data_IF_905664077293
#
_entry.id   IF_905664077293
#
_cell.length_a   1.000
_cell.length_b   1.000
_cell.length_c   1.000
_cell.angle_alpha   90.00
_cell.angle_beta   90.00
_cell.angle_gamma   90.00
#
_symmetry.space_group_name_H-M   'P 1'
#
loop_
_entity.id
_entity.type
_entity.pdbx_description
1 polymer ?
#
# COMPACT_ATOMS: atom_id res chain seq x y z
N UNK A 1 -4.12 10.76 -23.94
CA UNK A 1 -4.90 11.80 -23.40
C UNK A 1 -5.39 11.45 -22.64
N UNK A 2 -5.20 12.71 -21.07
CA UNK A 2 -5.34 13.16 -20.50
C UNK A 2 -6.71 13.67 -19.89
N UNK A 3 -7.01 12.87 -19.33
CA UNK A 3 -8.53 13.09 -18.66
C UNK A 3 -9.01 14.34 -17.71
N UNK A 4 -9.57 15.16 -18.33
CA UNK A 4 -9.76 16.81 -17.91
C UNK A 4 -10.97 17.19 -16.72
N UNK A 5 -11.41 15.89 -16.69
CA UNK A 5 -12.63 15.82 -15.82
C UNK A 5 -12.50 15.54 -14.22
N UNK A 6 -11.25 14.94 -14.01
CA UNK A 6 -10.45 15.02 -12.57
C UNK A 6 -9.95 16.70 -12.31
N UNK A 7 -9.69 17.38 -12.86
CA UNK A 7 -9.15 18.46 -12.49
C UNK A 7 -10.50 19.68 -12.27
N UNK A 8 -11.41 19.63 -12.87
CA UNK A 8 -12.65 20.23 -13.03
C UNK A 8 -13.20 19.95 -11.35
N UNK A 9 -13.84 18.86 -11.10
CA UNK A 9 -14.16 18.41 -9.57
C UNK A 9 -13.01 19.28 -9.03
N UNK A 10 -12.00 19.18 -8.75
CA UNK A 10 -11.20 19.47 -7.59
C UNK A 10 -11.10 21.15 -7.53
N UNK A 11 -11.36 21.90 -8.56
CA UNK A 11 -11.12 22.91 -8.85
C UNK A 11 -12.78 23.28 -7.89
N UNK A 12 -13.67 22.90 -8.15
CA UNK A 12 -15.12 22.76 -7.61
C UNK A 12 -15.09 22.80 -6.01
N UNK A 13 -14.01 21.32 -5.63
CA UNK A 13 -14.40 21.22 -4.01
C UNK A 13 -13.21 22.04 -3.96
N UNK A 14 -12.08 22.74 -3.75
CA UNK A 14 -11.70 23.75 -3.56
C UNK A 14 -12.09 25.09 -3.69
N UNK A 15 -13.28 25.31 -4.17
CA UNK A 15 -13.74 26.43 -3.79
C UNK A 15 -14.87 26.68 -3.38
N UNK A 16 -15.50 25.22 -2.76
CA UNK A 16 -16.50 24.71 -2.03
C UNK A 16 -15.75 24.76 -0.91
N UNK A 17 -14.56 24.19 -0.86
CA UNK A 17 -13.87 24.35 0.91
C UNK A 17 -13.66 25.83 1.21
N UNK A 18 -13.32 26.61 0.53
CA UNK A 18 -12.88 28.05 0.60
C UNK A 18 -14.41 28.97 0.94
N UNK A 19 -15.10 28.25 0.29
CA UNK A 19 -16.53 28.81 0.47
C UNK A 19 -16.88 28.62 2.11
N UNK A 20 -16.80 27.21 2.39
CA UNK A 20 -17.22 26.94 4.02
C UNK A 20 -16.35 27.56 4.59
N UNK A 21 -15.35 28.05 4.34
CA UNK A 21 -13.71 28.47 5.52
C UNK A 21 -14.42 29.48 5.75
N UNK A 22 -14.77 30.35 4.98
CA UNK A 22 -15.13 31.73 4.85
C UNK A 22 -16.51 31.71 5.72
N UNK A 23 -16.91 31.67 5.47
CA UNK A 23 -18.64 30.78 6.56
C UNK A 23 -18.80 30.92 7.61
N UNK A 24 -17.51 29.75 8.05
CA UNK A 24 -17.36 29.67 9.51
C UNK A 24 -16.14 30.66 10.34
N UNK A 25 -15.61 31.53 9.48
CA UNK A 25 -15.10 32.51 9.48
C UNK A 25 -15.27 33.85 9.95
N UNK A 26 -16.75 34.22 9.62
CA UNK A 26 -17.72 34.78 9.50
C UNK A 26 -18.70 34.66 11.47
N UNK A 27 -19.20 33.32 10.77
CA UNK A 27 -19.78 32.91 12.13
C UNK A 27 -18.60 33.16 13.38
N UNK A 28 -17.71 32.98 13.49
CA UNK A 28 -16.77 32.55 14.50
C UNK A 28 -16.12 34.37 15.34
N UNK A 29 -16.80 35.35 14.12
CA UNK A 29 -16.35 36.60 13.87
C UNK A 29 -17.50 37.40 14.58
N UNK A 30 -19.18 37.20 14.33
CA UNK A 30 -19.97 38.01 14.73
C UNK A 30 -20.38 37.45 15.75
N UNK A 31 -20.17 36.13 16.77
CA UNK A 31 -20.80 35.50 17.91
C UNK A 31 -19.70 36.07 18.87
N UNK A 32 -18.43 36.57 18.34
CA UNK A 32 -17.34 37.55 19.22
C UNK A 32 -17.46 38.64 19.56
N UNK A 33 -17.99 39.39 18.15
CA UNK A 33 -19.06 40.74 18.06
C UNK A 33 -20.36 40.80 19.29
N UNK A 34 -20.64 39.48 18.94
CA UNK A 34 -21.83 39.46 20.22
C UNK A 34 -21.39 39.34 21.67
N UNK A 35 -20.24 38.39 22.16
CA UNK A 35 -19.69 38.82 23.24
C UNK A 35 -19.53 40.03 23.58
N UNK A 36 -19.09 41.08 22.91
CA UNK A 36 -18.64 42.62 23.25
C UNK A 36 -17.21 42.78 22.59
N UNK A 37 -16.72 41.94 21.78
CA UNK A 37 -15.29 42.63 21.29
C UNK A 37 -15.11 43.38 20.15
N UNK A 38 -14.37 44.16 19.92
CA UNK A 38 -14.29 45.09 18.89
C UNK A 38 -14.30 44.01 17.10
N UNK A 39 -14.92 44.71 16.28
CA UNK A 39 -15.03 44.09 15.17
C UNK A 39 -13.45 43.20 14.42
N UNK A 40 -12.63 44.34 15.07
CA UNK A 40 -11.21 44.41 14.51
C UNK A 40 -10.72 43.04 14.74
N UNK A 41 -11.24 43.05 16.76
CA UNK A 41 -10.06 42.18 17.09
C UNK A 41 -11.35 40.87 17.39
N UNK A 42 -12.55 40.69 17.03
CA UNK A 42 -13.00 39.44 16.54
C UNK A 42 -12.72 38.24 15.87
N UNK A 43 -12.25 39.68 14.26
CA UNK A 43 -11.71 38.86 12.96
C UNK A 43 -9.99 38.75 13.14
N UNK A 44 -9.23 38.71 13.77
CA UNK A 44 -8.30 38.60 14.27
C UNK A 44 -8.07 37.13 15.29
N UNK A 45 -9.17 37.73 16.23
CA UNK A 45 -9.27 36.09 17.40
C UNK A 45 -9.82 35.34 16.20
N UNK A 46 -10.60 34.70 15.63
CA UNK A 46 -11.46 34.18 14.27
C UNK A 46 -10.18 33.57 13.42
N UNK A 47 -9.29 34.31 12.76
CA UNK A 47 -8.01 33.88 12.01
C UNK A 47 -7.27 32.73 13.03
N UNK A 48 -6.94 33.49 14.08
CA UNK A 48 -6.13 32.16 15.19
C UNK A 48 -6.10 31.49 15.43
N UNK A 49 -7.82 31.37 15.83
CA UNK A 49 -8.31 29.80 15.78
C UNK A 49 -8.27 29.15 14.92
N UNK A 50 -8.83 29.39 13.57
CA UNK A 50 -9.07 29.02 12.14
C UNK A 50 -7.42 28.47 11.75
N UNK A 51 -6.51 29.02 12.02
CA UNK A 51 -5.15 29.18 11.17
C UNK A 51 -4.72 27.68 11.65
N UNK A 52 -5.27 27.22 12.93
CA UNK A 52 -4.31 25.68 13.57
C UNK A 52 -5.50 24.71 12.60
N UNK A 53 -6.78 24.86 12.04
CA UNK A 53 -7.52 24.00 11.49
C UNK A 53 -7.16 24.17 10.27
N UNK A 54 -6.53 24.99 9.34
CA UNK A 54 -6.15 24.91 7.83
C UNK A 54 -4.60 24.04 7.39
N UNK A 55 -3.99 24.09 9.36
CA UNK A 55 -2.78 23.54 9.27
C UNK A 55 -3.18 21.61 9.47
N UNK A 56 -4.08 21.69 10.09
CA UNK A 56 -5.02 20.11 10.22
C UNK A 56 -5.59 19.48 8.83
N UNK A 57 -5.92 20.36 7.74
CA UNK A 57 -6.61 20.33 6.48
C UNK A 57 -5.55 19.64 5.62
N UNK A 58 -3.58 20.72 5.59
CA UNK A 58 -2.89 19.80 4.94
C UNK A 58 -2.69 18.45 5.44
N UNK A 59 -2.76 17.84 6.67
CA UNK A 59 -2.60 16.62 6.89
C UNK A 59 -3.72 15.27 6.06
N UNK A 60 -4.64 15.95 5.90
CA UNK A 60 -5.61 15.00 4.86
C UNK A 60 -5.59 15.00 3.39
N UNK A 61 -4.42 16.24 3.04
CA UNK A 61 -4.40 16.60 1.67
C UNK A 61 -3.25 15.29 1.33
N UNK A 62 -3.00 14.44 1.52
CA UNK A 62 -2.33 13.21 1.14
C UNK A 62 -3.12 12.11 0.82
N UNK A 63 -4.27 12.08 0.81
CA UNK A 63 -5.14 11.18 0.13
C UNK A 63 -5.65 11.15 -1.45
N UNK A 64 -4.65 11.74 -2.25
CA UNK A 64 -4.51 11.68 -3.58
C UNK A 64 -3.96 10.39 -3.96
N UNK A 65 -4.46 9.31 -5.09
CA UNK A 65 -3.75 8.28 -5.49
C UNK A 65 -2.72 8.40 -6.37
N UNK A 66 -2.50 9.50 -6.74
CA UNK A 66 -1.40 9.96 -8.03
C UNK A 66 -0.56 9.97 -6.80
N UNK A 67 -0.76 11.14 -5.86
CA UNK A 67 0.74 11.90 -5.12
C UNK A 67 1.00 10.79 -4.11
N UNK A 68 0.89 9.58 -3.73
CA UNK A 68 1.64 8.63 -3.17
C UNK A 68 2.64 7.86 -4.22
N UNK A 69 1.64 7.67 -5.34
CA UNK A 69 2.75 7.46 -6.62
C UNK A 69 3.85 8.18 -6.62
N UNK A 70 3.60 9.72 -7.44
CA UNK A 70 4.56 10.36 -7.41
C UNK A 70 5.67 10.76 -6.37
N UNK A 71 4.98 10.36 -5.35
CA UNK A 71 6.37 10.52 -3.90
C UNK A 71 7.65 9.29 -3.92
N UNK A 72 6.39 8.22 -4.18
CA UNK A 72 7.02 6.63 -4.67
C UNK A 72 7.83 7.26 -5.33
N UNK A 73 7.51 7.34 -6.43
CA UNK A 73 8.73 7.64 -7.80
C UNK A 73 10.11 8.08 -7.70
N UNK A 74 9.31 9.41 -6.86
CA UNK A 74 10.66 10.54 -6.85
C UNK A 74 11.86 10.13 -5.39
N UNK A 75 10.48 9.39 -4.41
CA UNK A 75 11.79 8.87 -3.31
C UNK A 75 13.22 7.69 -4.12
N UNK A 76 12.48 6.63 -5.25
CA UNK A 76 12.84 5.80 -5.85
C UNK A 76 14.13 6.35 -6.87
N UNK A 77 13.85 7.25 -7.12
CA UNK A 77 14.46 7.93 -8.76
C UNK A 77 16.20 8.74 -7.44
N UNK A 78 15.62 9.14 -6.45
CA UNK A 78 17.06 9.86 -5.07
C UNK A 78 17.14 8.23 -5.13
N UNK A 79 16.71 7.33 -4.13
CA UNK A 79 17.58 6.54 -3.67
C UNK A 79 18.55 5.95 -5.04
N UNK A 80 17.67 5.47 -6.25
CA UNK A 80 19.05 5.12 -7.26
C UNK A 80 19.84 5.53 -7.91
N UNK A 81 19.98 6.85 -7.83
CA UNK A 81 20.97 8.10 -7.84
C UNK A 81 22.14 7.97 -6.82
N UNK A 82 21.35 7.88 -5.61
CA UNK A 82 22.29 7.39 -4.19
C UNK A 82 22.74 5.93 -4.35
N UNK A 83 22.31 5.39 -4.55
CA UNK A 83 23.16 3.58 -4.82
C UNK A 83 24.15 3.61 -6.41
N UNK A 84 24.07 4.27 -7.37
CA UNK A 84 24.87 4.56 -8.18
C UNK A 84 26.37 4.98 -7.69
N UNK A 85 26.26 6.47 -6.71
CA UNK A 85 27.30 7.10 -6.26
C UNK A 85 28.08 5.93 -5.00
N UNK A 86 27.46 4.99 -4.86
CA UNK A 86 28.10 4.12 -3.69
C UNK A 86 27.98 2.77 -4.21
N UNK A 87 28.66 2.43 -5.53
CA UNK A 87 29.26 0.99 -6.26
C UNK A 87 29.25 0.07 -5.00
N UNK A 88 30.41 0.17 -4.47
CA UNK A 88 30.66 -1.20 -3.32
C UNK A 88 29.58 -1.53 -2.65
N UNK A 89 28.92 -0.94 -2.08
CA UNK A 89 27.54 -1.19 -1.83
C UNK A 89 26.56 -1.44 -2.13
N UNK A 90 26.47 -0.97 -3.64
CA UNK A 90 25.36 -1.55 -4.37
C UNK A 90 25.91 -2.94 -4.54
N UNK A 91 26.56 -3.04 -5.11
CA UNK A 91 27.15 -4.83 -5.51
C UNK A 91 27.11 -5.48 -4.79
N UNK A 92 27.83 -5.38 -3.09
CA UNK A 92 27.15 -6.03 -1.73
C UNK A 92 26.11 -6.51 -1.89
N UNK A 93 24.99 -5.61 -2.29
CA UNK A 93 23.69 -5.39 -1.52
C UNK A 93 22.92 -6.34 -2.87
N UNK A 94 23.09 -5.82 -3.87
CA UNK A 94 22.68 -7.22 -5.45
C UNK A 94 23.68 -8.37 -5.21
N UNK A 95 24.83 -8.42 -5.51
CA UNK A 95 24.82 -10.20 -4.66
C UNK A 95 24.27 -11.19 -3.79
N UNK A 96 23.77 -10.01 -2.56
CA UNK A 96 23.20 -10.57 -1.43
C UNK A 96 21.80 -11.02 -1.64
N UNK A 97 21.05 -10.05 -2.52
CA UNK A 97 20.08 -10.19 -3.03
C UNK A 97 19.85 -11.57 -3.96
N UNK A 98 20.60 -11.48 -4.72
CA UNK A 98 20.68 -12.21 -5.95
C UNK A 98 20.47 -13.97 -5.51
N UNK A 99 22.00 -14.17 -4.40
CA UNK A 99 21.56 -15.56 -3.72
C UNK A 99 20.99 -15.63 -2.69
N UNK A 100 20.22 -14.49 -2.33
CA UNK A 100 19.08 -15.29 -1.38
C UNK A 100 17.92 -15.70 -2.28
N UNK A 101 17.50 -14.99 -3.76
CA UNK A 101 16.76 -15.24 -3.95
C UNK A 101 17.24 -16.30 -5.02
N UNK A 102 17.99 -16.53 -5.73
CA UNK A 102 18.36 -17.33 -5.78
C UNK A 102 18.10 -19.28 -5.18
N UNK A 103 18.64 -19.23 -4.06
CA UNK A 103 18.71 -19.95 -3.16
C UNK A 103 17.30 -20.73 -3.06
N UNK A 104 16.44 -19.64 -2.84
CA UNK A 104 15.02 -20.05 -2.27
C UNK A 104 14.29 -20.61 -3.50
N UNK A 105 14.69 -19.69 -5.35
CA UNK A 105 14.03 -20.52 -6.17
C UNK A 105 14.79 -22.14 -6.47
N UNK A 106 16.06 -22.24 -6.04
CA UNK A 106 16.26 -23.67 -6.65
C UNK A 106 16.46 -24.73 -5.79
N UNK A 107 15.81 -24.19 -4.15
CA UNK A 107 15.24 -24.90 -3.04
C UNK A 107 13.66 -25.32 -3.55
N UNK A 108 13.13 -24.56 -4.13
CA UNK A 108 11.49 -24.96 -4.83
C UNK A 108 11.80 -25.61 -6.02
N UNK A 109 12.62 -25.30 -6.93
CA UNK A 109 13.14 -25.92 -8.28
C UNK A 109 13.14 -27.51 -7.82
N UNK A 110 13.74 -27.65 -7.02
CA UNK A 110 14.30 -28.81 -6.58
C UNK A 110 13.43 -29.72 -5.81
N UNK A 111 13.21 -29.12 -4.68
CA UNK A 111 11.50 -29.86 -4.25
C UNK A 111 10.45 -29.83 -5.26
N UNK A 112 10.03 -29.26 -6.38
CA UNK A 112 9.29 -29.23 -7.33
C UNK A 112 9.73 -30.49 -8.26
N UNK A 113 10.85 -30.46 -8.73
CA UNK A 113 11.35 -31.69 -9.37
C UNK A 113 11.38 -33.27 -9.03
N UNK A 114 11.66 -32.81 -8.01
CA UNK A 114 11.95 -33.97 -7.24
C UNK A 114 11.13 -34.96 -6.43
N UNK A 115 9.92 -33.97 -5.81
CA UNK A 115 9.03 -34.06 -4.61
C UNK A 115 7.81 -34.03 -5.34
N UNK A 116 7.13 -33.02 -5.87
CA UNK A 116 5.78 -33.05 -6.53
C UNK A 116 6.12 -33.58 -8.12
N UNK A 117 7.17 -33.75 -8.87
CA UNK A 117 7.18 -34.69 -10.07
C UNK A 117 8.12 -35.38 -10.44
N UNK A 118 8.35 -36.02 -9.24
CA UNK A 118 8.78 -37.78 -9.81
C UNK A 118 7.15 -38.55 -10.23
N UNK A 119 7.53 -38.66 -11.65
CA UNK A 119 7.52 -39.92 -11.76
C UNK A 119 7.57 -39.63 -13.66
N UNK A 120 8.29 -39.78 -14.03
CA UNK A 120 8.44 -40.65 -15.89
C UNK A 120 7.95 -41.82 -15.65
N UNK A 121 7.77 -42.59 -15.02
CA UNK A 121 7.17 -43.95 -14.62
C UNK A 121 6.26 -44.69 -16.11
N UNK A 122 7.06 -45.61 -16.61
CA UNK A 122 6.33 -46.21 -17.59
C UNK A 122 4.61 -46.98 -17.36
N UNK A 123 4.17 -46.34 -17.78
CA UNK A 123 2.08 -46.90 -16.85
C UNK A 123 1.94 -45.60 -15.46
N UNK A 124 1.65 -44.75 -16.26
CA UNK A 124 1.23 -43.81 -15.20
C UNK A 124 -0.28 -43.54 -14.48
N UNK A 125 -0.85 -44.34 -15.70
CA UNK A 125 -2.12 -44.80 -15.29
C UNK A 125 -2.51 -45.79 -14.04
N UNK A 126 -1.60 -46.87 -13.23
CA UNK A 126 -0.98 -47.58 -12.07
C UNK A 126 -1.09 -46.57 -11.46
N UNK A 127 -0.81 -45.59 -10.92
CA UNK A 127 -0.27 -45.03 -9.43
C UNK A 127 -1.43 -44.95 -8.73
N UNK A 128 -0.64 -45.06 -7.73
CA UNK A 128 -2.03 -44.88 -6.28
C UNK A 128 -1.33 -44.12 -5.32
N UNK A 129 -1.67 -42.90 -4.87
CA UNK A 129 -1.32 -42.34 -3.99
C UNK A 129 -1.84 -43.32 -2.10
N UNK A 130 -0.84 -43.42 -1.34
CA UNK A 130 -0.89 -43.65 -0.45
C UNK A 130 -0.69 -42.60 0.87
N UNK A 131 -1.80 -42.15 1.35
CA UNK A 131 -2.02 -41.03 2.11
C UNK A 131 -1.91 -41.96 3.12
N UNK A 132 -0.89 -41.40 4.05
CA UNK A 132 -0.30 -41.69 5.37
C UNK A 132 -1.41 -40.87 6.40
N UNK A 133 -2.33 -41.11 6.81
CA UNK A 133 -3.14 -40.15 7.52
C UNK A 133 -2.72 -40.65 9.03
N UNK A 134 -1.88 -40.00 9.40
CA UNK A 134 -1.55 -40.16 10.89
C UNK A 134 -3.18 -40.18 12.13
N UNK A 135 -3.32 -41.70 12.38
CA UNK A 135 -4.55 -41.74 13.24
C UNK A 135 -4.91 -41.46 14.52
N UNK A 136 -4.88 -39.73 15.13
CA UNK A 136 -5.38 -39.40 16.42
C UNK A 136 -6.40 -40.31 16.35
N UNK A 137 -7.35 -40.96 16.42
CA UNK A 137 -8.46 -42.10 16.36
C UNK A 137 -8.05 -42.72 15.51
N UNK A 138 -8.29 -44.15 16.05
CA UNK A 138 -8.07 -45.51 15.58
C UNK A 138 -9.59 -45.38 14.86
N UNK A 139 -9.01 -45.83 13.26
CA UNK A 139 -9.83 -45.74 12.16
C UNK A 139 -9.00 -46.66 11.27
N UNK A 140 -9.23 -48.02 12.04
CA UNK A 140 -8.97 -48.90 10.84
C UNK A 140 -9.51 -48.98 9.56
N UNK A 141 -9.36 -48.17 8.37
CA UNK A 141 -9.65 -48.45 7.09
C UNK A 141 -8.77 -47.56 6.48
N UNK A 142 -7.34 -48.13 5.26
CA UNK A 142 -6.88 -47.44 4.97
C UNK A 142 -8.04 -47.31 3.33
N UNK A 143 -8.51 -46.47 2.76
CA UNK A 143 -8.93 -46.59 1.78
C UNK A 143 -8.43 -46.23 0.73
N UNK A 144 -8.16 -47.21 -0.30
CA UNK A 144 -7.82 -47.22 -1.53
C UNK A 144 -8.23 -46.78 -2.51
N UNK A 145 -8.25 -44.89 -2.87
CA UNK A 145 -8.79 -44.08 -3.38
C UNK A 145 -7.71 -44.27 -4.88
N UNK A 146 -8.59 -45.14 -6.21
CA UNK A 146 -8.01 -44.87 -7.29
C UNK A 146 -7.75 -42.75 -7.90
N UNK A 147 -6.73 -42.52 -8.28
CA UNK A 147 -6.34 -41.63 -8.31
C UNK A 147 -6.73 -41.13 -9.77
N UNK A 148 -7.46 -41.82 -10.71
CA UNK A 148 -8.21 -41.66 -12.32
C UNK A 148 -9.14 -42.35 -12.34
N UNK A 149 -10.23 -41.78 -13.07
CA UNK A 149 -11.49 -42.43 -13.66
C UNK A 149 -10.88 -42.39 -15.10
#
# INVERSE_FOLDING_TARGET
MRDLRFWRWRKAEEEDLDRELETHLELATDERIEAGLPRRDAQLAARREFGSVALTKEELRDMRPGAAFERVWQETRFAGRRLLRSPAFTVATVLTLALAIAANASIFAVVHRVVLNPLPYANSDRLVALEFSMPIRNVSKIRYLPLVA
#
